data_IF_374125853078
#
_entry.id   IF_374125853078
#
_cell.length_a   1.000
_cell.length_b   1.000
_cell.length_c   1.000
_cell.angle_alpha   90.00
_cell.angle_beta   90.00
_cell.angle_gamma   90.00
#
_symmetry.space_group_name_H-M   'P 1'
#
loop_
_entity.id
_entity.type
_entity.pdbx_description
1 polymer ?
#
# COMPACT_ATOMS: atom_id res chain seq x y z
N UNK A 1 -13.71 9.81 23.92
CA UNK A 1 -12.01 9.68 23.10
C UNK A 1 -11.57 8.51 23.95
N UNK A 2 -11.01 7.79 23.08
CA UNK A 2 -9.82 6.51 23.24
C UNK A 2 -9.03 7.34 23.97
N UNK A 3 -8.35 6.27 25.01
CA UNK A 3 -7.43 7.21 25.66
C UNK A 3 -5.52 6.27 24.89
N UNK A 4 -5.81 5.32 23.81
CA UNK A 4 -4.79 4.78 22.98
C UNK A 4 -4.66 5.63 21.69
N UNK A 5 -5.44 6.73 21.63
CA UNK A 5 -5.28 7.68 20.33
C UNK A 5 -4.04 8.72 21.24
N UNK A 6 -2.16 8.76 20.63
CA UNK A 6 -1.52 9.79 20.62
C UNK A 6 -2.37 11.19 20.38
N UNK A 7 -2.17 12.21 21.19
CA UNK A 7 -2.91 13.27 20.79
C UNK A 7 -2.00 13.72 20.01
N UNK A 8 -1.94 14.02 18.69
CA UNK A 8 -1.03 14.83 17.31
C UNK A 8 -1.17 15.87 18.15
N UNK A 9 0.66 16.21 17.95
CA UNK A 9 0.46 17.60 18.28
C UNK A 9 0.74 18.36 17.04
N UNK A 10 -0.60 18.57 16.94
CA UNK A 10 -1.28 19.38 15.75
C UNK A 10 0.21 20.96 15.52
N UNK A 11 0.66 21.25 16.39
CA UNK A 11 1.56 22.34 16.55
C UNK A 11 2.90 21.71 15.42
N UNK A 12 3.24 20.60 15.89
CA UNK A 12 4.70 19.79 14.74
C UNK A 12 4.49 19.76 13.71
N UNK A 13 2.79 18.84 13.59
CA UNK A 13 2.44 18.56 12.13
C UNK A 13 2.15 19.82 11.98
N UNK A 14 1.79 20.55 11.76
CA UNK A 14 1.77 22.11 11.12
C UNK A 14 3.06 22.38 10.80
N UNK A 15 3.83 22.48 11.20
CA UNK A 15 5.77 22.90 11.36
C UNK A 15 6.25 22.20 10.47
N UNK A 16 5.93 20.60 10.49
CA UNK A 16 6.33 19.98 9.37
C UNK A 16 5.54 19.83 7.71
N UNK A 17 4.29 20.42 8.15
CA UNK A 17 3.52 20.21 6.99
C UNK A 17 3.89 21.56 6.28
N UNK A 18 4.04 22.38 7.34
CA UNK A 18 4.77 23.77 6.30
C UNK A 18 6.19 23.95 6.00
N UNK A 19 7.29 23.13 6.24
CA UNK A 19 8.57 22.93 5.52
C UNK A 19 8.33 22.29 4.68
N UNK A 20 7.53 21.34 4.37
CA UNK A 20 7.48 20.37 3.31
C UNK A 20 7.00 20.82 1.64
N UNK A 21 5.62 21.75 2.40
CA UNK A 21 4.60 22.82 1.54
C UNK A 21 6.08 23.53 0.84
N UNK A 22 6.59 24.12 1.23
CA UNK A 22 7.67 25.20 1.56
C UNK A 22 8.46 24.54 0.37
N UNK A 23 8.76 23.31 0.34
CA UNK A 23 9.79 22.83 -1.16
C UNK A 23 8.88 22.35 -2.25
N UNK A 24 7.85 22.80 -2.25
CA UNK A 24 7.09 22.34 -3.42
C UNK A 24 8.04 23.25 -4.69
N UNK A 25 8.31 22.72 -5.99
CA UNK A 25 8.26 23.85 -6.69
C UNK A 25 7.48 24.14 -7.37
N UNK A 26 7.63 25.21 -8.25
CA UNK A 26 6.71 26.38 -8.96
C UNK A 26 5.56 25.52 -9.76
N UNK A 27 6.08 24.15 -10.60
CA UNK A 27 5.71 23.72 -11.37
C UNK A 27 4.70 22.29 -10.51
N UNK A 28 4.56 22.21 -9.18
CA UNK A 28 4.01 21.30 -8.45
C UNK A 28 4.75 19.96 -8.11
N UNK A 29 5.74 19.74 -8.27
CA UNK A 29 6.78 18.94 -8.01
C UNK A 29 7.38 18.86 -6.89
N UNK A 30 7.57 17.91 -6.26
CA UNK A 30 8.89 17.62 -4.63
C UNK A 30 10.10 17.12 -5.33
N UNK A 31 11.13 18.01 -4.69
CA UNK A 31 12.32 17.50 -5.20
C UNK A 31 13.03 17.24 -3.42
N UNK A 32 14.07 16.51 -3.25
CA UNK A 32 14.79 15.76 -1.86
C UNK A 32 15.42 17.34 -1.39
N UNK A 33 16.23 17.64 -0.80
CA UNK A 33 16.55 18.86 0.08
C UNK A 33 18.16 18.16 1.22
N UNK A 34 18.99 17.37 0.66
CA UNK A 34 19.85 16.94 0.76
C UNK A 34 20.65 15.67 0.50
N UNK A 35 20.37 14.76 1.48
CA UNK A 35 21.19 12.89 0.95
C UNK A 35 19.92 12.61 1.07
N UNK A 36 19.24 11.78 0.26
CA UNK A 36 18.21 10.43 0.30
C UNK A 36 18.53 9.56 -0.13
N UNK A 37 18.50 8.32 1.09
CA UNK A 37 18.92 7.00 1.44
C UNK A 37 17.97 6.51 0.61
N UNK A 38 16.42 6.89 0.08
CA UNK A 38 15.89 5.76 -0.03
C UNK A 38 16.31 5.11 -1.96
N UNK A 39 16.94 4.38 -2.30
CA UNK A 39 17.63 4.34 -3.33
C UNK A 39 16.24 4.01 -4.66
N UNK A 40 15.43 3.78 -4.09
CA UNK A 40 14.68 3.07 -5.36
C UNK A 40 13.44 4.23 -6.11
N UNK A 41 13.34 5.50 -5.05
CA UNK A 41 12.55 6.58 -5.34
C UNK A 41 13.41 7.94 -5.11
N UNK A 42 14.57 7.63 -4.81
CA UNK A 42 15.42 8.98 -4.22
C UNK A 42 16.92 9.09 -5.50
N UNK A 43 16.67 8.15 -6.48
CA UNK A 43 17.83 8.07 -7.66
C UNK A 43 16.97 7.53 -8.61
N UNK A 44 18.14 7.76 -10.09
CA UNK A 44 17.51 7.44 -11.31
C UNK A 44 16.57 8.67 -11.60
N UNK A 45 16.01 8.30 -13.19
CA UNK A 45 16.18 9.24 -13.97
C UNK A 45 14.05 9.50 -13.81
N UNK A 46 13.49 9.09 -12.69
CA UNK A 46 12.56 9.27 -12.65
C UNK A 46 11.96 9.77 -10.79
N UNK A 47 13.20 10.36 -10.47
CA UNK A 47 13.72 10.96 -8.80
C UNK A 47 12.70 11.69 -7.94
N UNK A 48 12.33 13.05 -9.05
CA UNK A 48 11.07 13.76 -8.98
C UNK A 48 9.91 13.23 -9.03
N UNK A 49 9.52 12.74 -10.16
CA UNK A 49 8.22 12.16 -10.07
C UNK A 49 8.20 10.87 -9.05
N UNK A 50 8.95 10.06 -9.22
CA UNK A 50 8.45 9.00 -7.29
C UNK A 50 8.68 10.26 -6.22
N UNK A 51 9.29 11.06 -6.04
CA UNK A 51 9.38 11.96 -4.45
C UNK A 51 7.38 12.52 -4.67
N UNK A 52 7.72 13.77 -5.77
CA UNK A 52 6.18 13.90 -5.66
C UNK A 52 4.78 13.03 -5.98
N UNK A 53 5.18 11.65 -6.13
CA UNK A 53 3.92 11.35 -6.14
C UNK A 53 3.70 10.22 -4.70
N UNK A 54 4.98 10.00 -3.60
CA UNK A 54 5.25 9.54 -2.69
C UNK A 54 4.87 11.19 -1.50
N UNK A 55 5.26 12.39 -1.88
CA UNK A 55 4.29 13.09 -1.16
C UNK A 55 2.55 13.28 -1.02
N UNK A 56 2.50 13.07 -2.70
CA UNK A 56 0.33 13.34 -2.67
C UNK A 56 0.25 12.26 -2.28
N UNK A 57 0.35 10.24 -2.34
CA UNK A 57 0.14 9.32 -1.53
C UNK A 57 0.03 9.99 -0.22
N UNK A 58 0.92 10.10 0.48
CA UNK A 58 0.91 10.80 1.86
C UNK A 58 -0.18 11.64 2.52
N UNK A 59 -0.18 12.81 1.68
CA UNK A 59 -1.12 13.44 1.77
C UNK A 59 -2.76 12.96 1.54
N UNK A 60 -2.76 11.84 1.03
CA UNK A 60 -4.30 11.55 0.37
C UNK A 60 -4.51 10.53 0.81
N UNK A 61 -3.37 9.15 1.37
CA UNK A 61 -3.96 7.98 2.19
C UNK A 61 -4.98 7.86 2.96
N UNK A 62 -5.67 7.09 2.56
CA UNK A 62 -7.59 6.49 3.70
C UNK A 62 -7.76 7.78 3.96
N UNK A 63 -8.05 9.31 3.37
CA UNK A 63 -8.78 10.05 2.89
C UNK A 63 -8.41 10.87 5.00
N UNK A 64 -6.72 10.95 4.64
CA UNK A 64 -5.82 11.07 6.19
C UNK A 64 -6.26 12.44 6.49
N UNK A 65 -6.84 13.50 5.24
CA UNK A 65 -6.99 14.73 5.57
C UNK A 65 -8.12 15.19 6.44
N UNK A 66 -9.20 13.63 6.21
CA UNK A 66 -10.41 13.79 6.94
C UNK A 66 -10.20 13.79 9.03
N UNK A 67 -8.97 13.33 8.94
CA UNK A 67 -8.50 13.28 10.43
C UNK A 67 -7.68 14.72 11.02
N UNK A 68 -7.35 15.83 9.85
CA UNK A 68 -6.37 16.95 9.94
C UNK A 68 -7.32 18.40 11.02
N UNK A 69 -6.95 18.94 11.11
CA UNK A 69 -7.81 20.00 11.59
C UNK A 69 -7.97 20.94 10.05
N UNK A 70 -9.39 21.27 10.30
CA UNK A 70 -9.94 22.36 9.10
C UNK A 70 -8.94 23.40 8.66
N UNK A 71 -7.95 23.97 9.20
CA UNK A 71 -7.21 24.85 8.85
C UNK A 71 -5.84 24.25 8.08
N UNK A 72 -6.03 23.39 8.07
CA UNK A 72 -4.57 22.38 7.93
C UNK A 72 -5.13 21.34 6.21
N UNK A 73 -6.34 21.29 6.28
CA UNK A 73 -7.51 20.70 5.35
C UNK A 73 -7.50 22.00 3.71
N UNK A 74 -7.81 23.09 4.64
CA UNK A 74 -8.29 24.32 3.81
C UNK A 74 -6.50 24.52 3.06
N UNK A 75 -5.64 24.59 3.75
CA UNK A 75 -4.24 24.71 2.80
C UNK A 75 -3.83 23.99 2.18
N UNK A 76 -4.38 22.67 2.24
CA UNK A 76 -4.19 21.37 0.90
C UNK A 76 -4.77 21.35 0.10
N UNK A 77 -5.88 21.88 0.28
CA UNK A 77 -6.69 21.37 -0.80
C UNK A 77 -7.96 22.39 -1.37
N UNK A 78 -8.00 23.71 -0.97
CA UNK A 78 -8.38 24.96 -1.33
C UNK A 78 -7.94 25.75 -2.43
N UNK A 79 -9.11 24.79 -3.61
CA UNK A 79 -8.94 25.43 -4.54
C UNK A 79 -7.82 25.17 -5.68
N UNK A 80 -7.70 25.54 -6.97
CA UNK A 80 -6.77 24.79 -8.22
C UNK A 80 -5.21 24.98 -7.72
N UNK A 81 -5.03 26.37 -7.33
CA UNK A 81 -3.48 26.52 -6.46
C UNK A 81 -3.05 25.80 -5.29
N UNK A 82 -3.98 24.79 -5.07
CA UNK A 82 -3.59 23.96 -3.30
C UNK A 82 -2.51 23.03 -3.98
N UNK A 83 -2.10 23.04 -2.74
CA UNK A 83 -0.45 22.18 -3.23
C UNK A 83 -0.88 20.93 -3.37
N UNK A 84 -1.77 20.26 -3.09
CA UNK A 84 -2.19 18.93 -3.88
C UNK A 84 -2.56 19.06 -5.25
N UNK A 85 -3.27 19.65 -5.49
CA UNK A 85 -3.58 19.88 -6.84
C UNK A 85 -2.69 20.52 -7.99
N UNK A 86 -1.57 21.12 -7.57
CA UNK A 86 -0.13 21.36 -7.99
C UNK A 86 0.30 20.15 -8.64
N UNK A 87 0.81 19.44 -7.41
CA UNK A 87 1.48 18.23 -6.97
C UNK A 87 0.73 17.06 -8.03
N UNK A 88 -0.81 17.03 -7.86
CA UNK A 88 -1.41 15.88 -9.25
C UNK A 88 -1.40 16.63 -10.65
N UNK A 89 -1.62 17.98 -10.75
CA UNK A 89 -1.04 18.18 -12.05
C UNK A 89 0.25 18.11 -12.75
N UNK A 90 1.01 18.26 -11.80
CA UNK A 90 2.64 17.88 -11.99
C UNK A 90 2.82 16.69 -12.55
N UNK A 91 2.31 15.36 -11.73
CA UNK A 91 2.42 13.97 -12.09
C UNK A 91 1.51 13.92 -13.51
N UNK A 92 0.10 14.24 -13.73
CA UNK A 92 -0.75 13.89 -14.48
C UNK A 92 -0.11 14.19 -15.91
N UNK A 93 1.23 15.37 -16.12
CA UNK A 93 1.55 15.72 -17.31
C UNK A 93 2.79 14.87 -17.66
N UNK A 94 3.37 14.13 -16.61
CA UNK A 94 4.57 13.23 -16.64
C UNK A 94 4.19 12.09 -17.39
N UNK A 95 2.90 11.15 -17.02
CA UNK A 95 2.11 10.25 -16.97
C UNK A 95 2.64 9.57 -18.43
N UNK A 96 2.90 10.53 -19.55
CA UNK A 96 3.25 9.85 -21.19
C UNK A 96 4.87 9.76 -21.05
N UNK A 97 5.36 10.73 -20.56
CA UNK A 97 7.13 10.70 -20.21
C UNK A 97 7.62 9.42 -19.47
N UNK A 98 7.02 8.41 -18.25
CA UNK A 98 7.45 7.74 -17.74
C UNK A 98 7.20 6.09 -18.75
N UNK A 99 8.17 6.11 -18.75
CA UNK A 99 8.52 5.08 -19.91
C UNK A 99 8.45 4.07 -19.25
N UNK A 100 8.57 2.59 -19.56
CA UNK A 100 7.95 1.48 -18.49
C UNK A 100 8.66 0.96 -17.55
N UNK A 101 8.87 1.61 -16.32
CA UNK A 101 9.46 1.94 -15.50
C UNK A 101 8.21 1.73 -14.08
N UNK A 102 7.88 -0.01 -14.01
CA UNK A 102 7.05 -0.34 -13.02
C UNK A 102 6.31 -0.24 -11.85
N UNK A 103 7.76 0.21 -10.87
CA UNK A 103 7.69 0.95 -9.72
C UNK A 103 7.56 2.16 -9.61
N UNK A 104 7.91 3.59 -9.83
CA UNK A 104 7.17 4.50 -10.39
C UNK A 104 5.86 4.61 -10.81
N UNK A 105 5.26 3.94 -11.54
CA UNK A 105 4.09 3.73 -12.69
C UNK A 105 2.92 3.08 -11.64
N UNK A 106 3.26 2.44 -10.75
CA UNK A 106 2.14 1.78 -9.99
C UNK A 106 2.29 2.66 -8.89
N UNK A 107 3.04 3.44 -8.23
CA UNK A 107 3.31 4.33 -7.23
C UNK A 107 2.48 5.77 -7.68
N UNK A 108 2.85 5.73 -9.25
CA UNK A 108 1.74 7.25 -9.01
C UNK A 108 0.29 6.97 -9.26
N UNK A 109 -0.27 5.51 -9.86
CA UNK A 109 -0.96 4.94 -9.85
C UNK A 109 -1.86 4.90 -8.61
N UNK A 110 -1.06 4.73 -7.58
CA UNK A 110 -1.92 4.93 -6.19
C UNK A 110 -1.98 6.13 -5.94
N UNK A 111 -1.11 6.57 -6.12
CA UNK A 111 -1.07 7.98 -5.40
C UNK A 111 -2.48 9.08 -6.18
N UNK A 112 -2.67 8.26 -7.67
CA UNK A 112 -3.69 9.25 -7.99
C UNK A 112 -5.21 8.65 -7.82
N UNK A 113 -5.53 6.97 -7.37
CA UNK A 113 -6.55 6.90 -6.94
C UNK A 113 -6.90 6.98 -5.62
N UNK A 114 -5.96 7.08 -4.89
CA UNK A 114 -6.68 7.89 -3.39
C UNK A 114 -6.56 9.34 -3.68
N UNK A 115 -6.82 9.99 -4.09
CA UNK A 115 -6.21 11.79 -4.78
C UNK A 115 -8.06 12.11 -5.02
N UNK A 116 -8.86 12.10 -4.42
CA UNK A 116 -10.53 12.42 -4.75
C UNK A 116 -10.83 13.59 -6.04
N UNK A 117 -9.52 14.00 -5.88
CA UNK A 117 -9.62 14.76 -7.67
C UNK A 117 -9.19 14.42 -8.65
N UNK A 118 -8.71 12.30 -8.70
CA UNK A 118 -8.72 12.26 -10.07
C UNK A 118 -9.67 12.40 -11.22
N UNK A 119 -9.49 13.31 -12.25
CA UNK A 119 -10.24 12.88 -13.51
C UNK A 119 -10.88 11.52 -13.41
N UNK A 120 -12.25 11.46 -13.88
CA UNK A 120 -13.00 10.12 -13.89
C UNK A 120 -12.09 9.08 -15.43
N UNK A 121 -11.82 9.63 -15.89
CA UNK A 121 -10.88 9.23 -17.14
C UNK A 121 -9.70 8.56 -17.00
N UNK A 122 -8.84 9.45 -16.36
CA UNK A 122 -8.16 8.87 -15.67
C UNK A 122 -8.37 7.82 -14.50
N UNK A 123 -9.23 7.62 -14.10
CA UNK A 123 -9.01 6.71 -13.11
C UNK A 123 -9.37 5.27 -13.57
N UNK A 124 -10.34 5.59 -15.25
CA UNK A 124 -10.62 4.24 -15.69
C UNK A 124 -9.50 3.41 -16.70
N UNK A 125 -8.57 4.34 -17.13
CA UNK A 125 -7.60 4.46 -17.84
C UNK A 125 -6.53 3.40 -16.69
N UNK A 126 -6.49 3.89 -15.64
CA UNK A 126 -5.78 3.14 -14.39
C UNK A 126 -6.15 1.65 -14.23
N UNK A 127 -7.75 1.64 -13.99
CA UNK A 127 -8.60 0.50 -14.42
C UNK A 127 -8.15 -0.53 -15.36
N UNK A 128 -8.14 0.33 -16.38
CA UNK A 128 -8.04 -0.46 -17.66
C UNK A 128 -6.70 -1.02 -18.07
N UNK A 129 -6.00 -0.67 -17.53
CA UNK A 129 -4.36 -0.71 -17.51
C UNK A 129 -4.01 -1.72 -16.57
N UNK A 130 -4.85 -1.76 -15.28
CA UNK A 130 -4.51 -2.57 -13.70
C UNK A 130 -5.37 -3.99 -14.66
N UNK A 131 -6.58 -4.16 -14.97
CA UNK A 131 -6.82 -5.41 -15.25
C UNK A 131 -6.26 -6.09 -16.62
N UNK A 132 -5.49 -5.34 -17.46
CA UNK A 132 -4.59 -5.70 -18.63
C UNK A 132 -3.66 -6.27 -18.00
N UNK A 133 -3.10 -5.96 -16.86
CA UNK A 133 -1.85 -6.90 -16.17
C UNK A 133 -2.01 -8.28 -16.31
N UNK A 134 -0.89 -8.73 -16.95
CA UNK A 134 -1.03 -10.43 -16.95
C UNK A 134 -0.04 -11.12 -15.71
N UNK A 135 -0.91 -11.27 -14.72
CA UNK A 135 -0.53 -11.92 -13.90
C UNK A 135 -0.13 -13.25 -13.66
N UNK A 136 1.19 -13.72 -13.45
CA UNK A 136 1.73 -15.20 -13.13
C UNK A 136 0.50 -15.88 -12.39
N UNK A 137 0.06 -17.12 -12.05
CA UNK A 137 -0.35 -18.08 -11.45
C UNK A 137 0.52 -19.07 -10.70
N UNK A 138 0.83 -19.12 -8.93
CA UNK A 138 1.46 -20.18 -8.72
C UNK A 138 0.31 -21.30 -8.83
N UNK A 139 1.07 -22.72 -8.82
CA UNK A 139 0.67 -23.84 -9.18
C UNK A 139 0.56 -24.37 -8.24
N UNK A 140 1.20 -24.35 -7.38
CA UNK A 140 1.35 -25.21 -5.72
C UNK A 140 -0.44 -24.27 -5.18
N UNK A 141 0.02 -23.29 -5.50
CA UNK A 141 -1.50 -22.37 -4.13
C UNK A 141 -2.46 -21.69 -4.85
N UNK A 142 -2.40 -21.76 -6.36
CA UNK A 142 -2.99 -20.59 -6.96
C UNK A 142 -2.59 -19.16 -6.55
N UNK A 143 -1.76 -18.61 -5.96
CA UNK A 143 -1.40 -17.63 -5.60
C UNK A 143 -1.29 -16.28 -7.04
N UNK A 144 -1.30 -15.36 -7.02
CA UNK A 144 -1.22 -14.63 -8.04
C UNK A 144 0.02 -13.75 -8.12
N UNK A 145 0.61 -13.13 -9.07
CA UNK A 145 1.51 -11.97 -8.72
C UNK A 145 2.34 -11.41 -10.33
N UNK A 146 1.95 -10.17 -10.32
CA UNK A 146 2.77 -9.54 -11.37
C UNK A 146 4.53 -10.26 -11.73
N UNK A 147 4.45 -11.04 -12.54
CA UNK A 147 5.99 -11.29 -12.74
C UNK A 147 6.06 -10.51 -13.44
N UNK A 148 7.85 -9.74 -13.42
CA UNK A 148 8.15 -8.47 -13.94
C UNK A 148 9.88 -9.34 -14.46
N UNK A 149 9.96 -9.53 -15.66
CA UNK A 149 11.17 -10.14 -16.46
C UNK A 149 12.30 -8.96 -16.56
N UNK A 150 12.53 -8.48 -15.76
CA UNK A 150 13.78 -7.57 -15.93
C UNK A 150 15.21 -7.73 -15.60
N UNK A 151 16.48 -8.23 -15.67
CA UNK A 151 17.47 -8.99 -15.49
C UNK A 151 17.85 -8.21 -14.00
N UNK A 152 17.77 -6.72 -13.79
CA UNK A 152 17.72 -5.81 -12.61
C UNK A 152 16.71 -5.95 -11.78
N UNK A 153 15.55 -6.80 -12.03
CA UNK A 153 14.08 -6.54 -10.78
C UNK A 153 14.71 -7.78 -9.64
N UNK A 154 15.01 -6.90 -8.18
CA UNK A 154 15.01 -7.63 -7.39
C UNK A 154 14.23 -8.44 -6.90
N UNK A 155 14.07 -9.42 -5.73
CA UNK A 155 13.30 -9.84 -5.24
C UNK A 155 12.20 -9.04 -4.65
N UNK A 156 12.81 -7.85 -3.79
CA UNK A 156 12.29 -6.97 -2.74
C UNK A 156 12.01 -6.00 -3.58
N UNK A 157 12.20 -5.68 -4.98
CA UNK A 157 11.16 -4.80 -6.36
C UNK A 157 10.13 -5.67 -6.51
N UNK A 158 10.44 -7.08 -6.11
CA UNK A 158 9.28 -7.90 -7.38
C UNK A 158 8.16 -7.44 -5.40
N UNK A 159 8.56 -7.73 -4.56
CA UNK A 159 7.53 -7.67 -3.56
C UNK A 159 7.21 -6.35 -3.44
N UNK A 160 7.48 -5.03 -3.26
CA UNK A 160 7.33 -3.68 -3.53
C UNK A 160 6.19 -3.64 -4.47
N UNK A 161 6.57 -4.12 -5.70
CA UNK A 161 5.58 -3.74 -7.26
C UNK A 161 4.32 -4.79 -6.95
N UNK A 162 4.28 -6.00 -6.07
CA UNK A 162 3.14 -6.66 -6.01
C UNK A 162 2.54 -6.01 -5.23
N UNK A 163 3.20 -5.56 -3.88
CA UNK A 163 2.22 -5.25 -2.89
C UNK A 163 1.58 -3.92 -2.94
N UNK A 164 1.92 -3.04 -3.78
CA UNK A 164 1.58 -1.58 -4.92
C UNK A 164 -0.02 -2.29 -5.53
N UNK A 165 0.55 -3.16 -6.27
CA UNK A 165 -0.13 -3.67 -7.19
C UNK A 165 -1.81 -4.02 -6.99
N UNK A 166 -1.40 -5.32 -5.30
CA UNK A 166 -2.34 -5.64 -4.92
C UNK A 166 -3.41 -4.50 -4.40
N UNK A 167 -2.57 -4.10 -4.31
CA UNK A 167 -3.17 -2.29 -2.95
C UNK A 167 -4.06 -1.57 -3.60
N UNK A 168 -3.74 -1.26 -5.30
CA UNK A 168 -4.32 -1.15 -6.29
C UNK A 168 -6.01 -1.85 -6.33
N UNK A 169 -5.42 -2.98 -6.84
CA UNK A 169 -6.30 -3.85 -6.51
C UNK A 169 -7.77 -3.52 -5.66
N UNK A 170 -7.24 -3.55 -4.28
CA UNK A 170 -7.89 -3.49 -3.69
C UNK A 170 -9.27 -1.58 -3.62
N UNK A 171 -8.33 -0.60 -4.21
CA UNK A 171 -9.08 0.48 -4.50
C UNK A 171 -10.31 0.15 -5.64
N UNK A 172 -9.93 -0.85 -6.08
CA UNK A 172 -11.26 -0.81 -7.02
C UNK A 172 -12.27 -2.48 -6.91
N UNK A 173 -12.36 -2.56 -5.72
CA UNK A 173 -13.30 -3.12 -5.19
C UNK A 173 -12.69 -5.12 -5.83
N UNK A 174 -11.41 -5.10 -6.35
CA UNK A 174 -11.54 -6.37 -7.20
C UNK A 174 -10.95 -7.51 -5.90
N UNK A 175 -11.82 -8.01 -5.08
CA UNK A 175 -11.43 -8.73 -3.85
C UNK A 175 -10.35 -10.21 -4.44
N UNK A 176 -11.14 -10.69 -5.39
CA UNK A 176 -10.28 -11.93 -5.43
C UNK A 176 -9.02 -12.10 -6.26
N UNK A 177 -8.86 -11.08 -6.96
CA UNK A 177 -7.86 -10.98 -7.07
C UNK A 177 -6.64 -10.27 -5.77
N UNK A 178 -7.06 -9.17 -5.40
CA UNK A 178 -6.29 -8.74 -4.44
C UNK A 178 -6.32 -9.81 -3.20
N UNK A 179 -7.02 -10.63 -2.90
CA UNK A 179 -6.44 -11.54 -1.77
C UNK A 179 -5.60 -12.89 -2.28
N UNK A 180 -6.05 -12.66 -3.97
CA UNK A 180 -4.72 -13.76 -4.56
C UNK A 180 -3.27 -13.59 -4.84
N UNK A 181 -3.02 -11.91 -4.65
CA UNK A 181 -1.62 -11.39 -4.69
C UNK A 181 -1.09 -11.36 -3.12
N UNK A 182 -2.31 -10.73 -2.48
CA UNK A 182 -1.86 -10.84 -0.76
C UNK A 182 -1.40 -11.92 -0.49
N UNK A 183 -2.02 -13.37 -0.86
CA UNK A 183 -1.35 -15.09 -0.53
C UNK A 183 -0.23 -14.95 -0.95
N UNK A 184 0.30 -14.80 -2.14
CA UNK A 184 1.57 -14.16 -2.69
C UNK A 184 2.26 -13.93 -1.74
N UNK A 185 2.08 -12.84 -1.52
CA UNK A 185 2.72 -11.33 -0.40
C UNK A 185 3.15 -11.89 0.89
N UNK A 186 2.00 -12.85 1.65
CA UNK A 186 2.50 -13.50 2.88
C UNK A 186 3.05 -14.58 2.64
N UNK A 187 3.60 -15.17 1.34
CA UNK A 187 3.96 -16.16 1.54
C UNK A 187 5.63 -15.86 1.31
N UNK A 188 6.19 -14.66 0.61
CA UNK A 188 7.06 -13.68 0.49
C UNK A 188 7.82 -13.98 2.00
N UNK A 189 6.83 -13.33 2.89
CA UNK A 189 7.03 -12.84 4.22
C UNK A 189 7.26 -13.85 4.80
N UNK A 190 7.02 -15.37 4.70
CA UNK A 190 7.28 -16.22 5.63
C UNK A 190 8.68 -16.78 5.13
N UNK A 191 8.64 -16.95 3.94
CA UNK A 191 9.88 -16.92 3.57
C UNK A 191 11.09 -15.97 3.71
N UNK A 192 11.10 -14.89 3.77
CA UNK A 192 11.82 -13.85 3.83
C UNK A 192 11.81 -12.81 5.04
N UNK A 193 11.71 -12.72 6.48
CA UNK A 193 10.51 -12.19 7.52
C UNK A 193 11.23 -10.57 7.36
N UNK A 194 12.30 -10.12 6.42
CA UNK A 194 12.29 -8.66 6.45
C UNK A 194 12.32 -8.03 5.51
N UNK A 195 12.11 -6.72 5.52
CA UNK A 195 11.88 -6.03 4.54
C UNK A 195 13.43 -5.11 3.25
N UNK A 196 13.68 -4.73 2.78
CA UNK A 196 14.77 -4.51 2.24
C UNK A 196 14.23 -2.79 2.17
N UNK A 197 13.17 -1.80 2.43
CA UNK A 197 12.82 -0.52 3.40
C UNK A 197 12.05 -0.45 4.06
N UNK A 198 11.58 0.10 4.95
CA UNK A 198 10.27 0.65 5.16
C UNK A 198 9.34 0.93 4.55
N UNK A 199 9.16 1.39 3.34
CA UNK A 199 8.36 1.74 2.30
C UNK A 199 7.79 0.30 1.59
N UNK A 200 8.22 -0.62 1.90
CA UNK A 200 8.07 -2.24 1.59
C UNK A 200 7.20 -2.58 2.43
N UNK A 201 7.69 -2.59 3.87
CA UNK A 201 6.88 -2.83 4.89
C UNK A 201 5.73 -1.55 4.87
N UNK A 202 5.39 -0.46 4.71
CA UNK A 202 4.28 0.30 4.58
C UNK A 202 3.53 0.12 3.23
N UNK A 203 3.84 -0.21 2.21
CA UNK A 203 2.89 -0.94 1.16
C UNK A 203 2.40 -2.41 1.21
N UNK A 204 3.02 -3.10 1.80
CA UNK A 204 2.30 -4.24 1.90
C UNK A 204 1.66 -4.40 3.49
N UNK A 205 1.84 -3.44 4.05
CA UNK A 205 0.63 -3.47 5.19
C UNK A 205 -0.74 -2.86 4.92
N UNK A 206 -0.70 -1.67 4.43
CA UNK A 206 -1.61 -0.93 3.46
C UNK A 206 -2.72 -1.86 2.50
N UNK A 207 -1.85 -3.03 1.83
CA UNK A 207 -2.36 -3.85 1.07
C UNK A 207 -3.19 -4.90 2.00
N UNK A 208 -2.39 -5.08 3.00
CA UNK A 208 -3.22 -6.36 3.76
C UNK A 208 -4.61 -5.90 4.56
N UNK A 209 -3.98 -4.66 5.10
CA UNK A 209 -5.12 -3.56 6.01
C UNK A 209 -6.40 -3.70 5.17
N UNK A 210 -6.44 -3.17 3.97
CA UNK A 210 -7.20 -2.57 3.05
C UNK A 210 -7.73 -3.87 2.63
N UNK A 211 -7.48 -5.53 2.15
CA UNK A 211 -8.20 -6.73 1.90
C UNK A 211 -8.97 -6.82 3.11
N UNK A 212 -8.30 -6.81 3.83
CA UNK A 212 -9.33 -7.04 5.23
C UNK A 212 -10.59 -6.40 5.29
N UNK A 213 -10.33 -4.72 5.16
CA UNK A 213 -11.67 -3.93 4.98
C UNK A 213 -12.31 -4.48 4.05
N UNK A 214 -12.10 -4.40 3.15
CA UNK A 214 -13.02 -5.11 1.90
C UNK A 214 -13.24 -6.40 1.99
N UNK A 215 -12.70 -7.45 3.02
CA UNK A 215 -13.67 -8.49 3.20
C UNK A 215 -14.55 -8.60 4.23
N UNK A 216 -14.49 -7.54 5.45
CA UNK A 216 -15.91 -7.33 6.36
C UNK A 216 -16.64 -6.29 5.21
N UNK A 217 -16.35 -5.53 4.70
CA UNK A 217 -17.68 -5.30 3.63
C UNK A 217 -18.54 -5.92 2.73
N UNK A 218 -17.66 -7.09 2.25
CA UNK A 218 -18.47 -8.11 1.42
C UNK A 218 -18.83 -9.11 1.97
N UNK A 219 -18.46 -9.80 3.40
CA UNK A 219 -18.68 -10.71 3.59
C UNK A 219 -19.30 -10.52 5.21
N UNK A 220 -20.11 -11.36 5.13
CA UNK A 220 -21.00 -11.17 6.90
C UNK A 220 -20.21 -11.95 8.19
N UNK A 221 -19.49 -11.32 8.73
CA UNK A 221 -18.34 -11.33 9.66
C UNK A 221 -19.51 -12.59 10.36
N UNK A 222 -20.65 -12.47 10.86
CA UNK A 222 -21.33 -13.45 11.61
C UNK A 222 -21.56 -15.01 11.15
N UNK A 223 -20.79 -15.31 10.17
CA UNK A 223 -20.98 -16.35 9.19
C UNK A 223 -19.41 -16.97 9.77
N UNK A 224 -18.75 -16.56 10.35
CA UNK A 224 -17.20 -16.49 10.63
C UNK A 224 -17.72 -17.81 11.54
N UNK A 225 -17.52 -19.11 10.97
CA UNK A 225 -17.17 -19.69 12.28
C UNK A 225 -16.07 -21.41 11.21
N UNK A 226 -14.78 -20.85 11.51
CA UNK A 226 -13.91 -21.90 11.33
C UNK A 226 -12.99 -22.39 12.21
N UNK A 227 -13.16 -24.07 12.41
CA UNK A 227 -12.60 -25.21 13.34
C UNK A 227 -11.35 -25.67 12.24
N UNK A 228 -9.89 -25.12 13.06
CA UNK A 228 -8.96 -25.72 12.32
C UNK A 228 -8.30 -26.47 13.70
N UNK A 229 -7.78 -28.34 12.55
CA UNK A 229 -7.58 -29.21 13.22
C UNK A 229 -5.93 -29.38 13.40
N UNK A 230 -4.81 -28.91 14.27
CA UNK A 230 -3.51 -29.21 14.58
C UNK A 230 -3.07 -30.04 14.84
N UNK A 231 -2.55 -31.26 13.92
CA UNK A 231 -2.08 -32.41 14.40
C UNK A 231 -0.68 -31.83 14.24
N UNK A 232 0.64 -32.51 15.35
CA UNK A 232 1.86 -32.31 15.11
C UNK A 232 2.40 -33.98 15.33
N UNK A 233 3.84 -34.39 14.65
CA UNK A 233 4.04 -35.61 14.33
C UNK A 233 4.28 -36.51 15.75
N UNK A 234 4.49 -35.96 16.48
CA UNK A 234 4.43 -36.81 17.95
C UNK A 234 2.98 -36.91 18.65
N UNK A 235 2.19 -36.87 17.76
CA UNK A 235 0.46 -37.76 18.01
C UNK A 235 -0.05 -36.55 18.50
N UNK A 236 0.59 -34.89 18.97
CA UNK A 236 -0.59 -34.75 19.85
C UNK A 236 -1.52 -33.70 18.74
N UNK A 237 -2.58 -33.45 18.94
CA UNK A 237 -3.46 -32.55 18.54
C UNK A 237 -4.42 -31.83 19.47
N UNK A 238 -4.63 -30.36 18.82
CA UNK A 238 -5.25 -28.99 18.93
C UNK A 238 -5.90 -28.55 18.01
N UNK A 239 -7.39 -27.74 18.62
CA UNK A 239 -8.23 -27.09 17.15
C UNK A 239 -7.66 -25.70 18.14
N UNK A 240 -8.01 -25.24 16.64
CA UNK A 240 -8.49 -23.67 16.84
C UNK A 240 -10.11 -23.41 16.53
N UNK A 241 -10.64 -22.61 17.14
CA UNK A 241 -11.97 -22.54 16.77
C UNK A 241 -11.82 -20.81 16.43
N UNK A 242 -12.16 -20.08 15.04
CA UNK A 242 -12.14 -19.05 14.72
C UNK A 242 -13.70 -18.66 14.36
N UNK A 243 -13.65 -18.25 15.35
CA UNK A 243 -15.45 -17.06 14.94
C UNK A 243 -14.96 -15.60 14.74
N UNK A 244 -16.47 -15.01 15.04
CA UNK A 244 -16.42 -13.46 14.78
C UNK A 244 -15.71 -12.91 15.54
N UNK A 245 -16.09 -13.31 16.20
CA UNK A 245 -14.83 -12.38 17.87
C UNK A 245 -13.77 -12.82 18.00
N UNK A 246 -13.17 -13.76 17.58
CA UNK A 246 -11.65 -13.84 17.54
C UNK A 246 -10.87 -13.95 16.44
N UNK A 247 -11.54 -14.05 14.95
CA UNK A 247 -11.41 -13.92 14.08
C UNK A 247 -9.49 -12.65 13.67
N UNK A 248 -9.42 -11.71 14.56
CA UNK A 248 -8.34 -10.84 14.24
C UNK A 248 -7.53 -10.95 15.07
N UNK A 249 -7.65 -12.19 16.03
CA UNK A 249 -6.41 -12.39 17.23
C UNK A 249 -5.61 -13.78 17.47
N UNK A 250 -4.66 -13.13 16.76
CA UNK A 250 -3.34 -14.48 16.83
C UNK A 250 -3.54 -15.45 17.98
N UNK A 251 -3.59 -16.52 17.34
CA UNK A 251 -3.55 -17.90 18.12
C UNK A 251 -2.31 -19.04 18.00
N UNK A 252 -2.00 -19.05 19.37
CA UNK A 252 -0.48 -20.25 18.89
C UNK A 252 -0.72 -21.24 19.92
N UNK A 253 -0.23 -22.28 19.51
CA UNK A 253 -0.58 -23.47 20.14
C UNK A 253 0.83 -23.54 20.04
N UNK A 254 1.88 -24.53 21.58
CA UNK A 254 3.17 -24.96 21.67
C UNK A 254 2.62 -26.34 21.89
N UNK A 255 3.54 -27.33 20.92
CA UNK A 255 3.88 -28.21 21.29
C UNK A 255 4.61 -28.90 22.23
N UNK A 256 4.50 -29.89 22.50
CA UNK A 256 6.14 -30.72 23.34
C UNK A 256 6.55 -31.18 22.16
N UNK A 257 7.56 -30.76 22.04
CA UNK A 257 9.04 -31.44 21.52
C UNK A 257 9.40 -32.53 22.15
N UNK A 258 9.44 -34.10 22.07
CA UNK A 258 10.12 -34.94 22.38
C UNK A 258 11.59 -34.46 22.24
N UNK A 259 11.96 -34.28 23.40
CA UNK A 259 13.49 -34.26 24.14
C UNK A 259 14.14 -35.73 23.39
N UNK A 260 14.82 -35.91 22.27
CA UNK A 260 16.00 -36.76 21.97
C UNK A 260 16.89 -37.34 22.77
#
# INVERSE_FOLDING_TARGET
VSPMMPFRDNVTLNRTLTWILARQQPDGSFEHDGPCFHYRFCDGEFRRESLTALVLYSLTRDNSSDYMPEFMRRRLFDGENSPVMRAHRYLVSRVADIKPHYLPITLFEIAFVQNRYIPSDLRQKIYDALVARKLTVVPEDNSKYLKFADDKMTRDDQLLLNSMTALLYTYYNNYRTAFDMTRWIANQLTLHPHYDTVLDGIFCSDALIRLGKLFHKQFDMSKVDITIDVAADNGEKKQFKIDSKNFDVTQMFHFTVPVR
#
